data_IF_924343872343
#
_entry.id   IF_924343872343
#
_cell.length_a   1.000
_cell.length_b   1.000
_cell.length_c   1.000
_cell.angle_alpha   90.00
_cell.angle_beta   90.00
_cell.angle_gamma   90.00
#
_symmetry.space_group_name_H-M   'P 1'
#
loop_
_entity.id
_entity.type
_entity.pdbx_description
1 polymer ?
#
# COMPACT_ATOMS: atom_id res chain seq x y z
N UNK A 1 26.88 36.12 13.59
CA UNK A 1 26.96 36.60 15.37
C UNK A 1 25.81 37.52 15.08
N UNK A 2 24.13 37.56 15.61
CA UNK A 2 23.61 38.19 15.78
C UNK A 2 22.46 37.57 16.57
N UNK A 3 22.18 38.56 17.47
CA UNK A 3 21.55 38.20 18.68
C UNK A 3 20.15 39.04 18.34
N UNK A 4 19.10 38.23 18.60
CA UNK A 4 17.38 38.73 18.73
C UNK A 4 17.34 38.09 20.01
N UNK A 5 16.87 39.59 20.98
CA UNK A 5 16.13 39.17 21.98
C UNK A 5 14.55 38.79 22.01
N UNK A 6 14.73 37.42 22.97
CA UNK A 6 13.18 37.09 23.59
C UNK A 6 12.53 38.19 24.66
N UNK A 7 11.37 39.13 24.02
CA UNK A 7 10.19 39.20 25.45
C UNK A 7 9.16 38.53 25.40
N UNK A 8 8.87 38.64 26.95
CA UNK A 8 8.37 37.82 27.68
C UNK A 8 6.86 38.77 27.50
N UNK A 9 5.53 38.03 27.00
CA UNK A 9 4.31 38.34 27.40
C UNK A 9 3.75 37.37 28.00
N UNK A 10 2.29 37.87 28.73
CA UNK A 10 2.18 37.61 29.46
C UNK A 10 0.79 36.37 29.47
N UNK A 11 0.86 35.18 30.93
CA UNK A 11 -0.13 34.79 30.54
C UNK A 11 -1.09 34.99 31.72
N UNK A 12 -2.49 35.45 31.12
CA UNK A 12 -3.97 35.66 31.66
C UNK A 12 -4.63 34.32 32.29
N UNK A 13 -4.64 34.44 33.30
CA UNK A 13 -5.40 33.03 34.07
C UNK A 13 -6.94 33.00 33.78
N UNK A 14 -7.66 32.39 32.85
CA UNK A 14 -9.30 32.56 32.90
C UNK A 14 -9.38 31.18 33.85
N UNK A 15 -10.09 31.44 35.05
CA UNK A 15 -11.56 30.72 36.12
C UNK A 15 -12.30 30.55 35.61
N UNK A 16 -12.65 29.93 35.39
CA UNK A 16 -14.52 29.85 35.26
C UNK A 16 -15.44 29.08 36.58
N UNK A 17 -15.77 30.35 37.27
CA UNK A 17 -16.62 30.23 38.48
C UNK A 17 -17.65 29.02 38.22
N UNK A 18 -17.82 28.39 39.23
CA UNK A 18 -18.85 27.20 39.52
C UNK A 18 -20.26 28.12 40.17
N UNK A 19 -21.56 28.56 39.19
CA UNK A 19 -22.33 28.52 39.63
C UNK A 19 -23.56 27.32 39.78
N UNK A 20 -23.89 27.15 40.83
CA UNK A 20 -25.10 26.44 41.34
C UNK A 20 -26.43 27.14 41.30
N UNK A 21 -27.16 26.18 40.46
CA UNK A 21 -28.71 26.32 40.90
C UNK A 21 -29.54 24.95 40.16
N UNK A 22 -30.25 24.00 41.09
CA UNK A 22 -31.18 23.71 40.73
C UNK A 22 -32.77 23.94 40.82
N UNK A 23 -33.67 24.00 39.76
CA UNK A 23 -35.04 23.88 40.24
C UNK A 23 -35.40 22.07 39.47
N UNK A 24 -36.60 22.00 40.25
CA UNK A 24 -37.70 21.45 40.36
C UNK A 24 -37.96 19.97 39.15
N UNK A 25 -38.25 19.30 39.78
CA UNK A 25 -38.95 18.17 38.41
C UNK A 25 -40.72 18.17 38.50
N UNK A 26 -40.84 18.48 37.25
CA UNK A 26 -42.79 18.17 37.20
C UNK A 26 -43.37 16.72 36.28
N UNK A 27 -44.06 16.06 36.54
CA UNK A 27 -44.21 14.32 36.08
C UNK A 27 -44.82 14.79 34.92
N UNK A 28 -44.43 14.19 33.21
CA UNK A 28 -45.12 14.38 32.62
C UNK A 28 -46.01 12.37 32.00
N UNK A 29 -46.51 12.91 32.14
CA UNK A 29 -47.45 11.93 31.38
C UNK A 29 -46.95 10.70 30.65
N UNK A 30 -46.72 9.58 30.13
CA UNK A 30 -45.94 8.73 29.33
C UNK A 30 -47.16 8.58 28.19
N UNK A 31 -47.08 8.94 27.30
CA UNK A 31 -48.49 8.25 26.41
C UNK A 31 -47.49 7.23 25.23
N UNK A 32 -47.66 6.24 25.06
CA UNK A 32 -46.74 5.17 24.63
C UNK A 32 -47.34 5.17 23.40
N UNK A 33 -47.04 5.83 22.09
CA UNK A 33 -47.22 5.38 20.24
C UNK A 33 -46.10 4.39 19.72
N UNK A 34 -47.04 3.23 19.70
CA UNK A 34 -46.17 2.15 18.86
C UNK A 34 -45.47 3.00 17.62
N UNK A 35 -44.73 3.46 16.94
CA UNK A 35 -44.38 3.23 15.39
C UNK A 35 -43.83 1.85 15.22
N UNK A 36 -44.86 1.39 14.23
CA UNK A 36 -44.03 0.20 13.74
C UNK A 36 -43.51 0.66 12.86
N UNK A 37 -41.74 0.73 12.79
CA UNK A 37 -40.73 1.01 11.79
C UNK A 37 -40.80 -0.47 10.84
N UNK A 38 -41.60 -0.27 9.62
CA UNK A 38 -41.10 -0.75 8.87
C UNK A 38 -39.80 -0.81 8.09
N UNK A 39 -39.21 -1.96 8.08
CA UNK A 39 -37.98 -1.76 7.87
C UNK A 39 -38.22 -1.81 6.05
N UNK A 40 -37.42 -1.02 5.87
CA UNK A 40 -37.62 -0.85 4.11
C UNK A 40 -36.09 -1.27 3.82
N UNK A 41 -36.08 -2.53 3.77
CA UNK A 41 -34.96 -3.27 3.05
C UNK A 41 -35.18 -2.74 1.83
N UNK A 42 -34.33 -2.06 1.05
CA UNK A 42 -33.98 -1.40 -0.13
C UNK A 42 -33.13 -2.82 -0.49
N UNK A 43 -33.82 -3.37 -1.54
CA UNK A 43 -32.84 -4.01 -2.55
C UNK A 43 -31.66 -3.40 -3.20
N UNK A 44 -30.78 -3.52 -2.61
CA UNK A 44 -29.72 -3.05 -3.41
C UNK A 44 -29.31 -4.43 -4.58
N UNK A 45 -29.98 -4.28 -5.70
CA UNK A 45 -29.31 -4.71 -7.10
C UNK A 45 -28.02 -4.41 -6.88
N UNK A 46 -26.84 -5.12 -6.44
CA UNK A 46 -25.48 -5.35 -6.73
C UNK A 46 -25.45 -5.18 -8.55
N UNK A 47 -25.57 -4.25 -9.15
CA UNK A 47 -24.99 -4.21 -10.38
C UNK A 47 -23.35 -4.36 -10.06
N UNK A 48 -23.00 -5.22 -10.59
CA UNK A 48 -21.33 -5.86 -10.74
C UNK A 48 -20.94 -4.69 -11.98
N UNK A 49 -19.80 -3.88 -11.98
CA UNK A 49 -19.21 -2.89 -12.40
C UNK A 49 -19.22 -3.99 -13.59
N UNK A 50 -19.59 -3.58 -14.69
CA UNK A 50 -19.17 -4.06 -16.15
C UNK A 50 -17.37 -3.61 -16.68
N UNK A 51 -16.87 -2.59 -16.22
CA UNK A 51 -15.69 -1.97 -16.79
C UNK A 51 -14.60 -3.10 -15.56
N UNK A 52 -15.06 -3.15 -14.42
CA UNK A 52 -14.05 -3.55 -13.47
C UNK A 52 -13.93 -5.67 -14.05
N UNK A 53 -15.32 -6.12 -14.57
CA UNK A 53 -15.48 -7.70 -15.23
C UNK A 53 -14.11 -7.72 -16.42
N UNK A 54 -14.69 -6.46 -17.57
CA UNK A 54 -13.97 -6.79 -18.43
C UNK A 54 -12.45 -6.45 -18.58
N UNK A 55 -11.61 -5.81 -17.35
CA UNK A 55 -10.39 -5.60 -16.37
C UNK A 55 -9.91 -6.79 -16.52
N UNK A 56 -10.48 -7.51 -15.27
CA UNK A 56 -10.63 -8.78 -14.19
C UNK A 56 -10.61 -9.56 -15.81
N UNK A 57 -11.13 -9.84 -16.71
CA UNK A 57 -11.03 -11.08 -18.04
C UNK A 57 -9.89 -10.71 -18.67
N UNK A 58 -9.67 -9.50 -18.90
CA UNK A 58 -7.98 -9.02 -19.66
C UNK A 58 -7.01 -9.46 -18.85
N UNK A 59 -7.05 -9.16 -17.60
CA UNK A 59 -5.65 -9.74 -16.83
C UNK A 59 -5.63 -11.30 -16.63
N UNK A 60 -6.39 -12.08 -16.67
CA UNK A 60 -6.54 -13.05 -16.14
C UNK A 60 -6.28 -13.65 -17.96
N UNK A 61 -6.27 -13.79 -19.07
CA UNK A 61 -5.73 -13.33 -20.38
C UNK A 61 -4.73 -13.18 -20.59
N UNK A 62 -3.96 -11.96 -19.68
CA UNK A 62 -2.39 -11.48 -19.69
C UNK A 62 -1.34 -12.50 -19.41
N UNK A 63 -2.22 -13.45 -18.34
CA UNK A 63 -1.08 -14.06 -17.52
C UNK A 63 -0.57 -15.34 -17.94
N UNK A 64 0.81 -15.61 -18.45
CA UNK A 64 1.23 -16.99 -18.83
C UNK A 64 0.12 -18.30 -17.99
N UNK A 65 0.02 -18.95 -18.92
CA UNK A 65 -0.68 -20.41 -18.35
C UNK A 65 -0.34 -21.26 -17.57
N UNK A 66 1.13 -21.44 -17.17
CA UNK A 66 1.73 -22.06 -16.29
C UNK A 66 1.02 -22.51 -14.98
N UNK A 67 1.25 -23.88 -14.43
CA UNK A 67 1.11 -23.86 -13.56
C UNK A 67 1.30 -23.21 -12.39
N UNK A 68 1.04 -22.20 -11.42
CA UNK A 68 0.76 -21.09 -10.60
C UNK A 68 1.40 -21.92 -9.29
N UNK A 69 2.17 -21.43 -8.80
CA UNK A 69 1.86 -21.96 -7.18
C UNK A 69 1.01 -21.46 -6.40
N UNK A 70 0.62 -22.26 -5.49
CA UNK A 70 -0.25 -22.41 -4.48
C UNK A 70 -0.57 -21.25 -3.88
N UNK A 71 0.72 -20.82 -3.30
CA UNK A 71 0.09 -19.07 -2.72
C UNK A 71 -0.50 -18.04 -3.71
N UNK A 72 0.60 -17.94 -4.87
CA UNK A 72 -0.15 -17.09 -6.16
C UNK A 72 -1.73 -17.55 -6.62
N UNK A 73 -1.77 -19.13 -6.96
CA UNK A 73 -3.09 -18.97 -7.44
C UNK A 73 -4.38 -18.72 -6.40
N UNK A 74 -4.05 -19.35 -4.98
CA UNK A 74 -4.90 -18.35 -3.84
C UNK A 74 -4.94 -17.41 -3.65
N UNK A 75 -4.00 -16.02 -3.92
CA UNK A 75 -3.88 -14.96 -4.38
C UNK A 75 -4.95 -14.61 -5.72
N UNK A 76 -4.65 -14.95 -6.17
CA UNK A 76 -5.66 -14.88 -7.86
C UNK A 76 -6.79 -15.43 -7.28
N UNK A 77 -7.37 -16.39 -6.69
CA UNK A 77 -8.99 -16.88 -6.88
C UNK A 77 -9.53 -15.81 -5.82
N UNK A 78 -8.68 -15.78 -4.73
CA UNK A 78 -9.17 -14.27 -3.78
C UNK A 78 -9.69 -12.98 -4.51
N UNK A 79 -8.70 -12.84 -5.13
CA UNK A 79 -8.53 -10.97 -6.04
C UNK A 79 -9.99 -11.30 -7.10
N UNK A 80 -10.20 -12.44 -7.22
CA UNK A 80 -11.02 -12.59 -8.68
C UNK A 80 -12.36 -12.49 -7.93
N UNK A 81 -12.46 -13.31 -6.94
CA UNK A 81 -14.09 -13.56 -6.17
C UNK A 81 -13.99 -11.87 -5.31
N UNK A 82 -13.32 -10.83 -5.27
CA UNK A 82 -13.39 -9.78 -4.80
C UNK A 82 -13.76 -8.98 -5.69
N UNK A 83 -13.21 -9.13 -6.94
CA UNK A 83 -13.59 -8.36 -7.99
C UNK A 83 -15.08 -8.34 -8.39
N UNK A 84 -16.15 -9.50 -8.50
CA UNK A 84 -17.00 -9.72 -8.44
C UNK A 84 -18.07 -8.96 -8.35
N UNK A 85 -17.62 -7.88 -6.91
CA UNK A 85 -18.63 -7.57 -6.15
C UNK A 85 -17.42 -6.09 -5.72
N UNK A 86 -16.85 -5.85 -6.57
CA UNK A 86 -16.29 -4.39 -6.38
C UNK A 86 -16.57 -3.49 -7.26
N UNK A 87 -17.07 -1.96 -7.16
CA UNK A 87 -17.18 -1.00 -8.45
C UNK A 87 -15.68 -0.11 -8.36
N UNK A 88 -15.63 0.79 -9.72
CA UNK A 88 -14.52 1.66 -9.86
C UNK A 88 -14.58 2.57 -8.87
N UNK A 89 -13.64 3.44 -8.17
CA UNK A 89 -13.86 4.36 -7.13
C UNK A 89 -14.47 5.06 -7.56
N UNK A 90 -15.18 6.07 -7.02
CA UNK A 90 -15.84 7.44 -7.41
C UNK A 90 -15.34 8.27 -6.69
N UNK A 91 -15.55 9.42 -6.87
CA UNK A 91 -15.55 10.80 -6.06
C UNK A 91 -16.54 10.90 -4.58
N UNK A 92 -17.22 10.14 -5.04
CA UNK A 92 -18.43 9.94 -3.82
C UNK A 92 -18.28 9.03 -2.86
N UNK A 93 -17.37 8.28 -3.13
CA UNK A 93 -16.34 7.05 -2.07
C UNK A 93 -15.45 7.64 -1.29
N UNK A 94 -16.02 7.61 0.09
CA UNK A 94 -14.96 8.65 1.07
C UNK A 94 -13.40 8.76 0.79
N UNK A 95 -12.65 7.26 0.70
CA UNK A 95 -11.47 7.24 -0.05
C UNK A 95 -10.85 7.93 -1.24
N UNK A 96 -11.33 8.05 -1.94
CA UNK A 96 -11.59 8.67 -3.26
C UNK A 96 -11.63 9.93 -3.64
N UNK A 97 -12.66 10.53 -2.37
CA UNK A 97 -13.08 11.99 -2.48
C UNK A 97 -12.37 12.89 -3.44
N UNK A 98 -11.51 12.90 -3.04
CA UNK A 98 -10.47 14.07 -4.02
C UNK A 98 -9.39 13.52 -4.81
N UNK A 99 -9.64 12.34 -4.93
CA UNK A 99 -8.93 11.75 -6.09
C UNK A 99 -9.45 10.93 -7.10
N UNK A 100 -9.24 11.48 -8.38
CA UNK A 100 -9.90 11.14 -9.68
C UNK A 100 -9.17 10.23 -10.43
N UNK A 101 -9.83 9.01 -10.14
CA UNK A 101 -9.44 7.70 -10.90
C UNK A 101 -9.43 8.04 -12.57
N UNK A 102 -10.59 8.92 -12.82
CA UNK A 102 -11.04 9.05 -14.52
C UNK A 102 -10.37 9.29 -15.18
N UNK A 103 -8.90 9.47 -15.09
CA UNK A 103 -7.42 9.50 -15.81
C UNK A 103 -7.17 8.02 -16.10
N UNK A 104 -7.33 6.76 -15.45
CA UNK A 104 -7.34 5.52 -15.46
C UNK A 104 -8.45 4.98 -16.29
N UNK A 105 -9.69 5.25 -15.71
CA UNK A 105 -10.66 4.57 -16.20
C UNK A 105 -11.13 4.80 -17.56
N UNK A 106 -11.05 6.21 -18.01
CA UNK A 106 -11.15 5.98 -19.56
C UNK A 106 -10.08 6.34 -20.61
N UNK A 107 -8.94 5.50 -20.17
CA UNK A 107 -8.15 4.65 -20.86
C UNK A 107 -8.42 3.54 -21.48
N UNK A 108 -7.78 2.97 -22.61
CA UNK A 108 -7.41 1.62 -23.04
C UNK A 108 -6.60 0.75 -22.26
N UNK A 109 -6.80 0.32 -21.36
CA UNK A 109 -6.24 -0.56 -20.34
C UNK A 109 -5.65 -1.54 -20.96
N UNK A 110 -4.27 -2.26 -20.98
CA UNK A 110 -4.07 -2.81 -21.61
C UNK A 110 -2.65 -2.99 -20.80
N UNK A 111 -3.34 -5.08 -19.71
CA UNK A 111 -2.25 -5.46 -19.07
C UNK A 111 -1.09 -6.08 -19.86
N UNK A 112 0.13 -5.96 -19.27
CA UNK A 112 1.21 -6.22 -20.25
C UNK A 112 1.61 -7.78 -19.81
N UNK A 113 1.55 -8.50 -20.49
CA UNK A 113 1.40 -9.81 -21.08
C UNK A 113 3.13 -10.96 -21.23
N UNK A 114 3.89 -9.86 -21.34
CA UNK A 114 5.21 -10.58 -21.55
C UNK A 114 6.50 -9.99 -21.14
N UNK A 115 7.69 -9.86 -20.33
CA UNK A 115 9.00 -8.90 -20.67
C UNK A 115 9.41 -8.72 -21.92
N UNK A 116 9.73 -6.96 -21.71
CA UNK A 116 10.54 -7.06 -23.09
C UNK A 116 11.86 -7.67 -23.64
N UNK A 117 11.85 -7.86 -24.47
CA UNK A 117 12.95 -9.63 -25.25
C UNK A 117 14.09 -8.72 -25.14
N UNK A 118 14.83 -7.30 -24.96
CA UNK A 118 15.88 -6.49 -24.33
C UNK A 118 16.40 -5.99 -23.99
N UNK A 119 16.94 -6.56 -22.89
CA UNK A 119 17.80 -5.35 -22.00
C UNK A 119 18.51 -4.63 -22.05
N UNK A 120 18.99 -4.53 -23.58
CA UNK A 120 19.45 -2.88 -24.20
C UNK A 120 18.86 -1.85 -23.58
N UNK A 121 17.33 -1.87 -22.75
CA UNK A 121 16.77 -0.84 -22.59
C UNK A 121 17.05 -0.39 -20.66
N UNK A 122 18.35 -1.21 -20.44
CA UNK A 122 18.65 -0.90 -19.14
C UNK A 122 19.71 0.03 -18.76
N UNK A 123 19.89 0.73 -20.02
CA UNK A 123 20.66 1.92 -19.97
C UNK A 123 19.87 3.11 -18.83
N UNK A 124 18.73 3.08 -17.88
CA UNK A 124 17.82 3.74 -17.25
C UNK A 124 18.86 3.10 -15.71
N UNK A 125 20.19 3.86 -15.25
CA UNK A 125 21.06 4.12 -14.67
C UNK A 125 21.59 2.52 -13.90
N UNK A 126 22.81 2.66 -14.53
CA UNK A 126 23.83 1.67 -13.69
C UNK A 126 24.33 2.29 -12.44
N UNK A 127 23.80 3.43 -11.60
CA UNK A 127 23.84 3.96 -10.81
C UNK A 127 24.24 3.88 -9.69
N UNK A 128 23.37 2.56 -9.48
CA UNK A 128 23.78 2.28 -8.04
C UNK A 128 24.90 1.23 -7.23
N UNK A 129 25.30 1.62 -6.22
CA UNK A 129 26.55 0.98 -5.72
C UNK A 129 25.89 0.03 -5.14
N UNK A 130 24.78 -0.66 -5.38
CA UNK A 130 23.89 -2.14 -5.00
C UNK A 130 23.24 -2.41 -5.96
N UNK A 131 23.72 -4.31 -5.74
CA UNK A 131 22.88 -4.97 -6.77
C UNK A 131 21.59 -4.79 -6.18
N UNK A 132 20.55 -4.87 -8.10
CA UNK A 132 19.49 -4.68 -7.16
C UNK A 132 18.52 -5.75 -8.62
N UNK A 133 17.25 -6.07 -7.79
CA UNK A 133 16.11 -6.68 -8.19
C UNK A 133 15.70 -5.74 -9.33
N UNK A 134 15.29 -6.14 -10.18
CA UNK A 134 14.59 -5.21 -11.75
C UNK A 134 13.01 -5.81 -11.72
N UNK A 135 12.31 -4.97 -11.95
CA UNK A 135 10.43 -5.61 -12.38
C UNK A 135 10.91 -4.66 -13.73
N UNK A 136 10.83 -5.40 -14.73
CA UNK A 136 10.23 -4.99 -16.09
C UNK A 136 8.82 -4.48 -16.40
N UNK A 137 8.18 -3.41 -16.54
CA UNK A 137 7.13 -3.78 -16.74
C UNK A 137 5.75 -4.39 -15.87
N UNK A 138 6.49 -5.15 -14.88
CA UNK A 138 5.77 -5.55 -13.79
C UNK A 138 6.64 -7.69 -13.78
N UNK A 139 7.36 -7.48 -14.80
CA UNK A 139 8.25 -8.74 -14.65
C UNK A 139 9.25 -8.95 -13.89
N UNK A 140 9.49 -9.77 -12.79
CA UNK A 140 11.28 -9.90 -12.29
C UNK A 140 11.79 -10.06 -13.46
N UNK A 141 13.00 -9.42 -13.68
CA UNK A 141 14.15 -9.99 -14.96
C UNK A 141 15.35 -10.39 -14.19
N UNK A 142 15.71 -11.57 -14.27
CA UNK A 142 16.58 -12.01 -13.56
C UNK A 142 18.07 -11.39 -13.78
N UNK A 143 18.55 -10.04 -13.02
CA UNK A 143 19.42 -9.92 -13.29
C UNK A 143 20.74 -10.54 -12.59
N UNK A 144 21.90 -10.73 -12.62
CA UNK A 144 22.84 -11.58 -12.12
C UNK A 144 23.45 -11.34 -10.67
N UNK A 145 22.13 -11.57 -10.06
CA UNK A 145 22.16 -11.42 -8.28
C UNK A 145 23.05 -12.80 -7.92
N UNK A 146 24.32 -12.33 -7.40
CA UNK A 146 25.50 -13.86 -6.92
C UNK A 146 24.73 -13.44 -5.59
N UNK A 147 24.04 -15.05 -5.20
CA UNK A 147 23.52 -15.32 -3.85
C UNK A 147 24.32 -15.69 -3.07
N UNK A 148 25.88 -15.51 -3.60
CA UNK A 148 27.10 -14.95 -2.18
C UNK A 148 27.23 -13.73 -1.51
N UNK A 149 26.40 -13.12 -1.71
CA UNK A 149 25.76 -11.76 -0.73
C UNK A 149 25.07 -11.77 0.07
N UNK A 150 24.37 -12.58 0.12
CA UNK A 150 23.22 -13.06 1.36
C UNK A 150 23.68 -13.90 2.21
N UNK A 151 23.39 -13.93 3.29
CA UNK A 151 23.59 -14.30 4.62
C UNK A 151 23.18 -16.03 4.39
N UNK A 152 23.50 -16.61 5.26
CA UNK A 152 23.11 -18.31 5.38
C UNK A 152 21.77 -18.03 5.59
N UNK A 153 20.92 -19.05 4.68
CA UNK A 153 19.12 -18.88 4.76
C UNK A 153 18.34 -17.96 4.67
N UNK A 154 18.85 -16.46 4.18
CA UNK A 154 17.99 -15.50 3.76
C UNK A 154 17.71 -16.04 2.58
N UNK A 155 16.49 -15.79 1.51
CA UNK A 155 16.11 -15.72 0.59
C UNK A 155 15.51 -14.77 -0.59
N UNK A 156 15.96 -14.40 -1.33
CA UNK A 156 15.55 -13.33 -2.09
C UNK A 156 15.05 -13.85 -3.36
N UNK A 157 14.14 -13.60 -4.05
CA UNK A 157 13.97 -13.95 -5.43
C UNK A 157 12.40 -14.72 -6.02
N UNK A 158 12.05 -14.55 -7.23
CA UNK A 158 10.87 -14.95 -7.75
C UNK A 158 10.35 -16.62 -6.47
N UNK A 159 8.92 -16.12 -6.38
CA UNK A 159 8.15 -17.20 -5.71
C UNK A 159 8.36 -18.89 -6.50
N UNK A 160 8.30 -18.68 -7.89
CA UNK A 160 8.69 -20.07 -8.72
C UNK A 160 9.38 -20.10 -8.63
N UNK A 161 10.69 -19.47 -8.73
CA UNK A 161 11.69 -20.41 -8.22
C UNK A 161 12.18 -20.71 -6.78
N UNK A 162 11.49 -21.02 -5.94
CA UNK A 162 11.18 -20.77 -4.39
C UNK A 162 11.28 -22.49 -3.50
N UNK A 163 12.76 -23.20 -3.69
CA UNK A 163 12.39 -24.46 -3.71
C UNK A 163 11.97 -25.37 -1.71
N UNK A 164 12.69 -24.01 -0.95
CA UNK A 164 12.27 -24.45 0.05
C UNK A 164 11.09 -24.41 1.18
N UNK A 165 10.47 -25.70 1.40
CA UNK A 165 8.98 -26.03 1.75
C UNK A 165 9.20 -25.29 3.27
N UNK A 166 10.03 -25.40 3.78
CA UNK A 166 9.72 -24.49 4.98
C UNK A 166 9.32 -23.27 5.04
N UNK A 167 10.41 -22.15 3.51
CA UNK A 167 9.71 -20.63 3.29
C UNK A 167 8.67 -20.62 2.81
N UNK A 168 8.19 -21.87 1.54
CA UNK A 168 7.07 -21.55 1.03
C UNK A 168 5.37 -22.18 1.96
N UNK A 169 5.65 -22.81 3.04
CA UNK A 169 4.88 -22.87 3.61
C UNK A 169 4.38 -21.74 4.82
N UNK A 170 5.70 -20.68 5.22
CA UNK A 170 5.55 -19.75 6.00
C UNK A 170 4.48 -18.86 5.17
N UNK A 171 5.04 -18.85 3.45
CA UNK A 171 4.45 -17.66 2.62
C UNK A 171 3.35 -17.56 2.67
N UNK A 172 2.63 -19.02 2.10
CA UNK A 172 1.30 -19.50 2.25
C UNK A 172 0.62 -19.00 3.61
N UNK A 173 1.04 -19.45 4.87
CA UNK A 173 -0.24 -18.96 5.94
C UNK A 173 -0.06 -17.55 5.92
N UNK A 174 0.58 -16.81 5.45
CA UNK A 174 0.77 -15.33 5.84
C UNK A 174 0.67 -14.15 4.50
N UNK A 175 0.74 -14.71 3.16
CA UNK A 175 0.62 -14.14 1.79
C UNK A 175 -0.99 -13.57 1.70
N UNK A 176 -1.46 -12.42 1.10
CA UNK A 176 -3.18 -11.92 1.09
C UNK A 176 -3.89 -12.19 2.50
N UNK A 177 -3.05 -11.77 3.79
CA UNK A 177 -3.55 -11.58 5.13
C UNK A 177 -4.32 -10.16 5.48
N UNK A 178 -5.21 -9.99 4.13
CA UNK A 178 -5.31 -8.25 4.58
C UNK A 178 -6.85 -7.86 3.89
N UNK A 179 -7.47 -7.11 5.05
CA UNK A 179 -9.06 -7.23 4.89
C UNK A 179 -9.15 -5.85 4.24
N UNK A 180 -8.25 -4.77 4.31
CA UNK A 180 -8.45 -3.64 3.76
C UNK A 180 -7.57 -3.11 2.37
N UNK A 181 -7.68 -3.96 1.53
CA UNK A 181 -7.44 -3.43 0.26
C UNK A 181 -8.31 -3.48 -0.64
N UNK A 182 -7.98 -2.27 -1.60
CA UNK A 182 -9.48 -1.81 -2.35
C UNK A 182 -9.48 -2.64 -3.75
N UNK A 183 -10.58 -1.67 -4.91
CA UNK A 183 -10.16 -2.49 -5.99
C UNK A 183 -8.52 -2.88 -6.25
N UNK A 184 -7.61 -1.74 -6.10
CA UNK A 184 -6.35 -1.36 -7.11
C UNK A 184 -5.57 -3.20 -6.37
N UNK A 185 -5.83 -3.30 -4.61
CA UNK A 185 -5.23 -4.05 -4.40
C UNK A 185 -5.39 -5.42 -4.97
N UNK A 186 -6.72 -5.52 -5.55
CA UNK A 186 -7.49 -6.88 -6.25
C UNK A 186 -6.76 -7.07 -7.58
N UNK A 187 -6.87 -5.95 -7.85
CA UNK A 187 -6.58 -5.42 -9.24
C UNK A 187 -5.24 -6.26 -9.83
N UNK A 188 -3.94 -6.02 -9.13
CA UNK A 188 -2.88 -6.27 -8.46
C UNK A 188 -2.75 -7.83 -8.53
N UNK A 189 -3.52 -8.24 -7.33
CA UNK A 189 -3.50 -9.69 -7.08
C UNK A 189 -4.10 -10.70 -7.94
N UNK A 190 -4.80 -9.98 -8.88
CA UNK A 190 -5.35 -10.82 -9.77
C UNK A 190 -4.38 -10.79 -11.16
N UNK A 191 -3.74 -9.65 -11.44
CA UNK A 191 -3.15 -9.07 -12.84
C UNK A 191 -1.17 -9.92 -12.31
N UNK A 192 -1.08 -10.20 -10.94
CA UNK A 192 0.79 -10.27 -11.11
C UNK A 192 0.89 -11.05 -11.40
N UNK A 193 2.00 -10.89 -12.43
CA UNK A 193 2.83 -12.10 -13.35
C UNK A 193 3.39 -13.10 -12.39
N UNK A 194 4.00 -12.54 -11.17
CA UNK A 194 4.65 -13.59 -10.24
C UNK A 194 4.91 -12.99 -8.85
N UNK A 195 5.03 -13.52 -7.84
CA UNK A 195 5.64 -12.91 -6.56
C UNK A 195 7.05 -12.95 -6.44
N UNK A 196 7.84 -11.96 -5.54
CA UNK A 196 8.91 -11.53 -5.67
C UNK A 196 8.53 -12.09 -3.62
N UNK A 197 9.35 -12.77 -3.20
CA UNK A 197 10.12 -13.52 -1.81
C UNK A 197 11.02 -13.25 -1.40
N UNK A 198 11.07 -11.93 0.08
CA UNK A 198 11.85 -11.86 0.47
C UNK A 198 12.03 -11.92 1.82
N UNK A 199 12.70 -13.63 2.08
CA UNK A 199 12.46 -13.92 3.54
C UNK A 199 13.77 -13.94 4.16
N UNK A 200 13.26 -13.21 6.26
CA UNK A 200 14.93 -13.45 6.75
C UNK A 200 14.79 -14.12 7.63
N UNK A 201 15.62 -15.08 7.99
CA UNK A 201 15.67 -16.31 9.55
C UNK A 201 15.61 -15.46 10.46
N UNK A 202 15.00 -16.14 11.52
CA UNK A 202 15.65 -15.80 13.09
C UNK A 202 16.43 -15.22 13.01
N UNK A 203 16.73 -14.10 13.68
CA UNK A 203 18.32 -13.29 14.26
C UNK A 203 19.28 -13.00 13.23
N UNK A 204 18.48 -12.91 11.91
CA UNK A 204 19.85 -13.21 10.57
C UNK A 204 19.31 -11.56 10.35
N UNK A 205 20.83 -11.07 10.46
CA UNK A 205 20.60 -9.47 9.97
C UNK A 205 21.35 -9.58 8.34
N UNK A 206 20.53 -9.35 7.22
CA UNK A 206 20.94 -8.54 6.30
C UNK A 206 21.46 -7.27 6.33
N UNK A 207 22.78 -7.16 5.91
CA UNK A 207 24.00 -6.06 6.08
C UNK A 207 23.76 -5.27 5.22
N UNK A 208 23.74 -5.17 3.64
CA UNK A 208 23.02 -4.29 2.65
C UNK A 208 21.28 -4.40 2.45
N UNK A 209 21.12 -3.35 2.00
CA UNK A 209 19.71 -3.33 1.89
C UNK A 209 19.22 -4.40 0.31
N UNK A 210 17.91 -4.83 0.35
CA UNK A 210 17.19 -5.21 -0.65
C UNK A 210 17.04 -4.35 -1.46
N UNK A 211 17.82 -3.89 -2.93
CA UNK A 211 17.24 -2.72 -3.85
C UNK A 211 16.22 -3.25 -4.63
N UNK A 212 15.35 -2.84 -4.49
CA UNK A 212 13.81 -2.94 -5.44
C UNK A 212 13.70 -2.36 -6.63
N UNK A 213 13.98 -2.40 -8.02
CA UNK A 213 14.25 -1.67 -8.81
C UNK A 213 12.84 -1.81 -10.10
N UNK A 214 11.68 -0.78 -10.05
CA UNK A 214 10.43 -0.83 -11.08
C UNK A 214 10.80 0.29 -11.95
N UNK A 215 11.03 -0.69 -13.31
CA UNK A 215 10.87 0.10 -14.27
C UNK A 215 10.12 -0.22 -15.29
N UNK A 216 9.38 0.88 -15.58
CA UNK A 216 8.04 0.80 -16.92
C UNK A 216 9.06 1.27 -18.50
N UNK A 217 8.50 0.51 -19.03
CA UNK A 217 9.24 0.74 -20.18
C UNK A 217 8.16 0.68 -21.43
N UNK A 218 7.40 -0.41 -21.41
CA UNK A 218 6.05 -0.07 -22.67
C UNK A 218 4.93 1.27 -21.70
N UNK A 219 5.39 2.18 -23.20
CA UNK A 219 4.98 3.41 -22.28
C UNK A 219 3.82 3.93 -24.45
N UNK A 220 2.96 4.84 -23.90
CA UNK A 220 1.79 4.79 -25.08
C UNK A 220 2.61 6.60 -24.89
N UNK A 221 2.24 6.74 -26.35
CA UNK A 221 2.34 8.49 -26.64
C UNK A 221 1.43 9.77 -25.28
N UNK A 222 1.89 10.43 -25.33
CA UNK A 222 1.14 11.56 -24.61
C UNK A 222 0.15 11.70 -25.69
N UNK A 223 -1.44 11.56 -24.51
CA UNK A 223 -2.53 11.94 -26.30
C UNK A 223 -3.53 10.66 -26.35
N UNK A 224 -2.44 9.42 -26.19
CA UNK A 224 -3.22 8.65 -26.73
C UNK A 224 -3.75 7.42 -25.75
N UNK A 225 -4.78 7.01 -25.95
CA UNK A 225 -5.79 6.24 -25.07
C UNK A 225 -5.13 5.09 -24.46
N UNK A 226 -3.96 4.50 -25.32
CA UNK A 226 -3.21 3.39 -24.70
C UNK A 226 -2.56 3.26 -23.45
N UNK A 227 -2.80 2.42 -22.63
CA UNK A 227 -2.79 2.08 -21.05
C UNK A 227 -1.77 1.39 -20.72
N UNK A 228 -0.75 0.58 -20.88
CA UNK A 228 0.07 -0.60 -20.58
C UNK A 228 -0.03 -0.68 -18.91
N UNK A 229 -0.45 -1.32 -18.32
CA UNK A 229 -0.33 -1.87 -17.11
C UNK A 229 0.01 -3.18 -16.24
N UNK A 230 1.21 -2.88 -15.43
CA UNK A 230 1.96 -3.42 -14.84
C UNK A 230 1.43 -3.59 -13.11
N UNK A 231 1.74 -5.02 -12.82
CA UNK A 231 1.40 -4.91 -11.60
C UNK A 231 2.30 -6.28 -10.96
N UNK A 232 3.52 -4.99 -10.33
CA UNK A 232 4.51 -6.01 -9.83
C UNK A 232 4.11 -6.17 -8.48
N UNK A 233 3.96 -7.20 -7.62
CA UNK A 233 4.27 -7.82 -6.56
C UNK A 233 5.61 -8.25 -5.73
N UNK A 234 5.64 -8.01 -4.19
CA UNK A 234 6.52 -8.09 -3.33
C UNK A 234 5.93 -8.37 -2.12
N UNK A 235 6.34 -9.76 -1.71
CA UNK A 235 6.10 -10.12 0.12
C UNK A 235 7.59 -10.31 0.81
N UNK A 236 7.72 -9.37 1.80
CA UNK A 236 8.79 -9.83 2.76
C UNK A 236 8.49 -10.29 4.21
N UNK A 237 9.07 -11.32 4.58
CA UNK A 237 8.92 -11.73 5.68
C UNK A 237 9.99 -11.51 6.39
N UNK A 238 10.30 -11.02 7.34
CA UNK A 238 11.41 -10.72 8.37
C UNK A 238 11.10 -11.60 9.65
N UNK A 239 11.64 -12.74 10.12
CA UNK A 239 11.22 -13.52 11.21
C UNK A 239 11.58 -13.10 12.62
N UNK A 240 11.73 -13.53 13.48
CA UNK A 240 11.86 -13.02 14.56
C UNK A 240 13.02 -12.58 14.80
N UNK A 241 13.61 -11.42 15.55
CA UNK A 241 14.57 -10.57 15.63
C UNK A 241 15.33 -10.67 14.24
N UNK A 242 15.01 -10.87 12.98
CA UNK A 242 15.71 -10.48 12.04
C UNK A 242 15.71 -9.24 11.39
N UNK A 243 16.71 -8.67 10.69
CA UNK A 243 16.81 -7.18 10.06
C UNK A 243 16.98 -6.92 8.88
N UNK A 244 16.30 -6.74 7.95
CA UNK A 244 16.59 -5.69 6.41
C UNK A 244 16.01 -4.45 6.07
N UNK A 245 17.08 -4.35 5.61
CA UNK A 245 16.46 -2.53 4.69
C UNK A 245 15.82 -3.17 3.59
N UNK A 246 15.08 -2.45 2.54
CA UNK A 246 14.67 -2.17 1.87
C UNK A 246 14.55 -1.22 1.01
N UNK A 247 14.91 -1.08 -0.36
CA UNK A 247 14.87 0.21 -0.96
C UNK A 247 13.71 -0.34 -2.91
N UNK A 248 13.05 0.69 -2.34
CA UNK A 248 11.82 0.76 -3.50
C UNK A 248 12.26 2.20 -4.09
N UNK A 249 12.48 1.56 -5.49
CA UNK A 249 12.70 3.11 -6.72
C UNK A 249 11.77 2.64 -7.76
N UNK A 250 11.19 3.49 -8.32
CA UNK A 250 9.66 3.54 -8.88
C UNK A 250 10.17 4.50 -10.17
N UNK A 251 10.53 3.95 -11.17
CA UNK A 251 11.19 5.12 -12.94
C UNK A 251 10.66 4.91 -13.66
N UNK A 252 10.48 5.41 -14.87
CA UNK A 252 10.14 5.14 -16.40
C UNK A 252 11.22 5.35 -17.91
N UNK A 253 11.08 5.00 -18.88
CA UNK A 253 11.99 5.32 -19.53
C UNK A 253 11.95 7.11 -19.51
N UNK A 254 12.85 7.44 -20.45
CA UNK A 254 12.92 8.86 -20.41
C UNK A 254 11.77 9.40 -21.66
N UNK A 255 11.34 10.04 -21.03
CA UNK A 255 10.02 10.81 -21.95
C UNK A 255 8.61 11.21 -21.56
N UNK A 256 7.73 11.67 -22.08
CA UNK A 256 6.37 11.64 -21.13
C UNK A 256 5.65 10.68 -21.33
N UNK A 257 6.21 9.70 -21.47
CA UNK A 257 5.29 8.21 -21.70
C UNK A 257 3.91 7.97 -20.90
N UNK A 258 2.95 7.59 -20.93
CA UNK A 258 1.75 7.17 -20.40
C UNK A 258 1.38 5.35 -20.11
N UNK A 259 1.60 5.29 -18.62
CA UNK A 259 1.61 3.81 -18.11
C UNK A 259 0.89 3.92 -16.71
N UNK A 260 0.34 3.08 -16.45
CA UNK A 260 0.06 2.40 -15.01
C UNK A 260 0.48 1.71 -14.03
N UNK A 261 1.31 1.58 -13.61
CA UNK A 261 2.18 0.65 -12.19
C UNK A 261 1.08 0.53 -11.36
N UNK A 262 0.51 -0.75 -10.98
CA UNK A 262 -0.46 -1.28 -9.48
C UNK A 262 0.64 -1.85 -8.78
N UNK A 263 1.34 -1.43 -7.97
CA UNK A 263 1.84 -1.97 -7.20
C UNK A 263 2.11 -2.75 -5.67
N UNK A 264 2.41 -3.81 -5.30
CA UNK A 264 1.93 -3.93 -4.14
C UNK A 264 3.23 -4.87 -3.23
N UNK A 265 3.66 -3.92 -2.29
CA UNK A 265 4.48 -4.59 -1.17
C UNK A 265 3.63 -5.20 0.19
N UNK A 266 3.90 -6.42 0.24
CA UNK A 266 3.49 -6.90 1.88
C UNK A 266 4.34 -6.90 2.83
N UNK A 267 4.44 -6.80 4.07
CA UNK A 267 5.54 -6.88 4.81
C UNK A 267 5.00 -7.44 6.21
N UNK A 268 5.88 -8.53 6.65
CA UNK A 268 5.77 -9.12 7.99
C UNK A 268 7.08 -9.37 8.78
N UNK A 269 6.59 -8.16 9.88
CA UNK A 269 7.79 -8.37 11.04
C UNK A 269 7.12 -8.94 12.03
N UNK A 270 8.37 -9.97 12.32
CA UNK A 270 7.96 -10.59 13.29
C UNK A 270 8.96 -10.40 14.87
N UNK A 271 8.66 -10.95 15.83
CA UNK A 271 8.89 -10.37 16.97
C UNK A 271 10.22 -9.81 17.40
N UNK A 272 10.48 -8.61 17.32
CA UNK A 272 11.59 -7.89 17.16
C UNK A 272 12.18 -8.22 16.26
N UNK A 273 11.94 -8.09 15.22
CA UNK A 273 12.27 -7.85 13.72
C UNK A 273 12.30 -6.48 13.83
N UNK A 274 13.18 -5.97 12.72
CA UNK A 274 13.33 -4.31 12.26
C UNK A 274 13.41 -4.56 10.58
N UNK A 275 12.71 -3.20 9.99
CA UNK A 275 12.81 -3.32 8.27
C UNK A 275 12.54 -1.84 8.54
N UNK A 276 13.91 -1.01 7.73
CA UNK A 276 13.81 -0.32 7.54
C UNK A 276 13.51 -0.10 5.65
N UNK A 277 12.37 0.81 5.35
CA UNK A 277 11.76 0.97 4.09
C UNK A 277 12.13 2.20 3.48
N UNK A 278 13.22 1.81 2.30
CA UNK A 278 13.32 3.82 1.65
C UNK A 278 12.88 3.15 0.50
N UNK A 279 11.55 4.39 -0.04
CA UNK A 279 10.56 4.67 -1.60
C UNK A 279 10.79 5.44 -1.85
N UNK A 280 11.15 5.79 -3.24
CA UNK A 280 11.43 7.00 -4.30
C UNK A 280 10.85 6.42 -5.17
N UNK A 281 9.82 8.11 -6.06
CA UNK A 281 8.91 7.79 -6.93
C UNK A 281 9.46 8.55 -8.22
N UNK A 282 9.29 8.29 -9.39
CA UNK A 282 9.96 9.07 -10.23
C UNK A 282 10.29 8.82 -11.46
N UNK A 283 8.67 8.60 -12.14
CA UNK A 283 7.80 7.85 -13.04
C UNK A 283 7.53 9.03 -13.57
N UNK A 284 6.94 9.29 -14.96
CA UNK A 284 6.88 10.13 -16.10
C UNK A 284 5.61 10.61 -15.70
N UNK A 285 5.55 12.16 -15.37
CA UNK A 285 5.04 13.05 -15.27
C UNK A 285 3.40 12.63 -15.79
N UNK A 286 3.54 11.95 -17.25
CA UNK A 286 1.97 11.02 -17.65
C UNK A 286 1.80 9.81 -17.05
N UNK A 287 2.38 9.32 -16.26
CA UNK A 287 2.14 7.93 -15.30
C UNK A 287 0.80 7.82 -14.61
N UNK A 288 -0.21 7.07 -14.40
CA UNK A 288 -0.67 6.81 -12.91
C UNK A 288 0.10 5.68 -12.40
N UNK A 289 0.55 5.55 -10.73
CA UNK A 289 1.12 5.18 -9.83
C UNK A 289 0.18 4.82 -8.74
N UNK A 290 -0.45 3.44 -8.64
CA UNK A 290 -1.04 3.49 -7.59
C UNK A 290 -0.41 2.22 -6.70
N UNK A 291 0.14 2.77 -5.60
CA UNK A 291 0.98 1.76 -4.41
C UNK A 291 0.20 1.39 -3.19
N UNK A 292 0.27 -0.07 -2.68
CA UNK A 292 -0.50 -0.74 -1.69
C UNK A 292 0.96 -0.89 -0.78
N UNK A 293 1.26 -0.88 0.18
CA UNK A 293 1.68 -1.12 1.33
C UNK A 293 1.64 -2.02 2.57
N UNK A 294 1.04 -3.18 2.73
CA UNK A 294 0.41 -3.45 4.33
C UNK A 294 1.64 -3.90 4.85
N UNK A 295 1.39 -3.46 6.15
CA UNK A 295 3.11 -4.21 7.03
C UNK A 295 2.29 -4.55 8.33
N UNK A 296 2.63 -5.78 8.67
CA UNK A 296 1.46 -6.25 10.30
C UNK A 296 3.27 -6.46 11.07
N UNK A 297 2.81 -5.89 12.83
CA UNK A 297 4.25 -5.90 13.29
C UNK A 297 4.01 -6.58 14.38
N UNK A 298 4.67 -7.88 14.67
CA UNK A 298 4.14 -8.42 15.53
C UNK A 298 5.09 -8.20 16.92
N UNK A 299 5.26 -8.10 18.35
CA UNK A 299 5.28 -7.87 19.57
C UNK A 299 6.74 -7.25 19.76
N UNK A 300 7.35 -6.02 19.94
CA UNK A 300 8.20 -5.50 20.48
C UNK A 300 9.27 -5.17 18.81
N UNK A 301 8.52 -4.92 17.34
CA UNK A 301 9.71 -4.91 16.29
C UNK A 301 8.87 -3.68 15.67
N UNK A 302 9.99 -3.03 14.70
CA UNK A 302 10.49 -1.65 14.14
C UNK A 302 10.13 -1.97 12.89
N UNK A 303 9.17 -0.58 12.37
CA UNK A 303 8.75 -0.34 10.51
C UNK A 303 9.10 1.10 10.88
N UNK A 304 10.36 1.15 9.79
CA UNK A 304 10.42 2.75 9.61
C UNK A 304 10.56 3.02 7.79
N UNK A 305 9.60 3.62 7.55
CA UNK A 305 8.99 4.21 5.79
C UNK A 305 9.98 6.04 5.66
N UNK A 306 10.80 6.17 5.05
CA UNK A 306 10.98 7.56 4.54
C UNK A 306 10.72 7.05 2.68
N UNK A 307 9.54 7.96 2.43
CA UNK A 307 9.11 8.68 1.36
C UNK A 307 9.45 9.51 0.26
N UNK A 308 9.88 9.58 -1.19
CA UNK A 308 9.78 10.48 -1.86
C UNK A 308 9.02 10.32 -3.10
N UNK A 309 8.49 11.07 -3.15
CA UNK A 309 7.66 10.92 -4.45
C UNK A 309 7.14 12.48 -5.10
N UNK A 310 7.89 12.49 -6.45
CA UNK A 310 7.72 13.52 -7.50
C UNK A 310 7.47 13.27 -8.93
N UNK A 311 6.86 11.90 -9.20
CA UNK A 311 6.40 11.86 -10.67
C UNK A 311 5.13 11.38 -10.71
N UNK A 312 4.75 10.77 -11.75
CA UNK A 312 3.01 10.38 -12.15
C UNK A 312 2.14 11.18 -12.25
N UNK A 313 1.20 11.27 -13.29
CA UNK A 313 0.19 12.47 -13.30
C UNK A 313 -0.82 12.41 -12.08
N UNK A 314 -0.99 10.90 -11.94
CA UNK A 314 -1.43 10.66 -10.67
C UNK A 314 -0.80 9.38 -9.45
N UNK A 315 -0.34 10.06 -8.69
CA UNK A 315 0.19 9.34 -7.58
C UNK A 315 -0.44 9.13 -6.16
N UNK A 316 -1.21 7.70 -6.00
CA UNK A 316 -1.65 7.13 -4.94
C UNK A 316 -1.02 6.33 -4.16
N UNK A 317 0.00 6.55 -2.80
CA UNK A 317 0.16 5.58 -2.11
C UNK A 317 -0.35 5.03 -1.11
N UNK A 318 -1.21 3.92 -0.85
CA UNK A 318 -1.96 3.82 0.65
C UNK A 318 -0.84 2.84 1.05
N UNK A 319 -0.82 3.22 2.77
CA UNK A 319 0.55 2.29 3.26
C UNK A 319 -0.70 2.21 4.60
N UNK A 320 -1.02 0.44 4.42
CA UNK A 320 -1.25 0.14 6.22
C UNK A 320 -0.79 -0.33 6.99
N UNK A 321 -0.40 -0.37 8.52
CA UNK A 321 -0.08 -0.36 9.09
C UNK A 321 -0.10 -0.71 10.74
N UNK A 322 -0.55 -2.61 10.72
CA UNK A 322 -1.42 -3.35 11.93
C UNK A 322 -0.22 -3.57 12.68
N UNK A 323 -1.06 -3.45 13.73
CA UNK A 323 -0.12 -4.16 15.18
C UNK A 323 -0.70 -5.06 15.68
N UNK A 324 0.10 -6.01 15.86
CA UNK A 324 -0.36 -7.35 16.29
C UNK A 324 0.51 -7.87 17.51
N UNK A 325 1.05 -7.55 17.69
CA UNK A 325 2.31 -7.16 19.06
C UNK A 325 1.97 -6.27 19.57
N UNK A 326 2.82 -6.17 21.51
CA UNK A 326 2.62 -5.06 22.18
C UNK A 326 4.23 -4.76 21.95
N UNK A 327 4.42 -3.12 22.12
CA UNK A 327 5.71 -2.31 22.13
C UNK A 327 6.50 -2.61 20.86
N UNK A 328 5.13 -2.10 19.55
CA UNK A 328 5.77 -1.69 18.22
C UNK A 328 6.09 -0.88 18.48
N UNK A 329 6.77 -0.23 17.60
CA UNK A 329 7.77 0.90 16.38
C UNK A 329 6.99 1.32 15.38
N UNK A 330 6.28 2.24 14.23
CA UNK A 330 5.97 3.03 14.02
C UNK A 330 6.71 4.11 13.23
N UNK A 331 7.46 4.45 11.98
CA UNK A 331 7.99 5.92 11.98
C UNK A 331 7.68 6.01 10.30
N UNK A 332 6.37 6.87 9.82
CA UNK A 332 6.54 7.37 8.57
C UNK A 332 6.84 8.39 8.28
N UNK A 333 7.65 8.72 7.24
CA UNK A 333 8.49 9.98 6.96
C UNK A 333 7.87 10.68 5.25
N UNK A 334 7.21 11.27 4.75
CA UNK A 334 7.13 11.02 3.31
C UNK A 334 7.26 12.46 3.51
N UNK A 335 7.72 12.69 1.74
CA UNK A 335 7.79 14.11 1.20
C UNK A 335 7.53 13.63 -0.14
N UNK A 336 6.39 14.84 -0.51
CA UNK A 336 5.46 14.99 -1.89
C UNK A 336 6.00 16.24 -2.60
N UNK A 337 6.06 16.08 -3.74
CA UNK A 337 6.52 17.09 -4.68
C UNK A 337 5.05 17.07 -6.00
N UNK A 338 4.43 18.24 -5.73
CA UNK A 338 3.48 18.22 -7.03
C UNK A 338 3.72 18.88 -7.77
N UNK A 339 4.22 19.01 -9.09
CA UNK A 339 4.52 20.02 -10.05
C UNK A 339 3.23 19.80 -11.03
N UNK A 340 2.97 21.10 -11.75
CA UNK A 340 2.10 20.60 -13.12
C UNK A 340 0.94 20.54 -12.46
N UNK A 341 0.46 19.42 -13.71
CA UNK A 341 -1.21 19.40 -13.32
C UNK A 341 -1.39 17.87 -12.26
N UNK A 342 -0.24 17.52 -11.69
CA UNK A 342 -0.20 16.22 -10.95
C UNK A 342 -1.13 16.51 -9.69
N UNK A 343 -1.86 14.87 -9.20
CA UNK A 343 -2.18 14.64 -8.05
C UNK A 343 -1.19 13.87 -7.51
N UNK A 344 -0.58 14.27 -5.96
CA UNK A 344 0.26 13.63 -5.29
C UNK A 344 -0.52 12.76 -4.24
N UNK A 345 -1.05 11.71 -3.73
CA UNK A 345 -2.08 11.04 -2.95
C UNK A 345 -1.36 10.14 -1.75
N UNK A 346 -1.45 10.50 -0.69
CA UNK A 346 -1.19 10.03 0.67
C UNK A 346 -1.88 8.90 1.51
N UNK A 347 -2.76 8.24 1.24
CA UNK A 347 -3.45 7.46 2.38
C UNK A 347 -2.59 7.14 3.59
N UNK A 348 -2.47 7.07 4.87
CA UNK A 348 -1.96 6.09 5.70
C UNK A 348 -3.08 5.88 6.77
N UNK A 349 -2.91 4.29 7.32
CA UNK A 349 -3.71 3.82 8.26
C UNK A 349 -2.93 3.10 8.86
N UNK A 350 -2.90 3.40 10.58
CA UNK A 350 -2.17 2.63 11.53
C UNK A 350 -3.41 2.04 12.15
N UNK A 351 -3.27 0.78 12.72
CA UNK A 351 -3.84 0.14 13.58
C UNK A 351 -3.39 -0.63 14.69
N UNK A 352 -3.33 0.75 15.92
CA UNK A 352 -3.24 -0.04 17.66
C UNK A 352 -3.87 -0.54 18.40
N UNK A 353 -3.86 -2.12 18.45
CA UNK A 353 -4.69 -3.08 18.88
C UNK A 353 -3.76 -3.86 19.74
N UNK A 354 -3.47 -3.57 20.03
CA UNK A 354 -2.12 -3.93 21.31
C UNK A 354 -1.30 -2.42 21.84
N UNK A 355 -1.12 -2.85 23.75
CA UNK A 355 -0.99 -2.06 24.28
C UNK A 355 1.07 -1.54 23.55
N UNK A 356 0.94 -0.27 24.37
CA UNK A 356 2.76 0.63 23.96
C UNK A 356 3.10 0.61 22.80
N UNK A 357 1.83 0.87 21.71
CA UNK A 357 2.26 0.64 20.39
C UNK A 357 3.11 2.11 20.47
N UNK A 358 3.96 2.69 19.83
CA UNK A 358 4.61 3.49 19.37
C UNK A 358 4.39 4.21 17.97
N UNK A 359 3.89 5.33 17.28
CA UNK A 359 3.58 5.50 15.77
C UNK A 359 3.81 6.97 15.74
N UNK A 360 4.93 7.57 14.63
CA UNK A 360 5.03 8.73 14.73
C UNK A 360 4.68 8.77 13.13
N UNK A 361 4.40 10.03 12.51
CA UNK A 361 3.76 10.02 11.15
C UNK A 361 4.51 11.57 10.94
N UNK A 362 5.25 11.84 9.92
CA UNK A 362 5.59 13.35 9.31
C UNK A 362 5.58 13.26 7.65
N UNK A 363 4.18 13.81 7.43
CA UNK A 363 4.33 14.11 6.09
C UNK A 363 4.34 15.42 5.62
N UNK A 364 5.44 15.90 4.95
CA UNK A 364 5.41 17.03 3.75
C UNK A 364 5.06 17.01 2.54
N UNK A 365 4.48 18.45 1.67
CA UNK A 365 3.87 18.48 0.75
C UNK A 365 4.22 19.65 0.21
N UNK A 366 4.92 19.97 -1.08
CA UNK A 366 4.97 21.47 -1.80
C UNK A 366 4.26 21.05 -3.19
N UNK A 367 2.90 21.92 -3.31
CA UNK A 367 2.47 21.97 -4.38
C UNK A 367 2.88 23.00 -5.41
N UNK A 368 3.54 23.04 -6.13
CA UNK A 368 4.38 23.80 -6.92
C UNK A 368 3.64 24.73 -7.72
N UNK A 369 2.69 24.54 -8.28
CA UNK A 369 1.66 25.24 -9.49
C UNK A 369 0.07 24.86 -9.28
N UNK A 370 -0.61 25.26 -9.70
CA UNK A 370 -1.99 26.21 -9.25
C UNK A 370 -2.81 25.09 -9.81
N UNK A 371 -2.49 23.99 -10.76
CA UNK A 371 -3.45 22.92 -11.15
C UNK A 371 -3.19 21.67 -10.47
N UNK A 372 -1.79 21.78 -9.75
CA UNK A 372 -1.66 20.73 -8.80
C UNK A 372 -2.01 20.56 -7.92
N UNK A 373 -2.02 19.61 -7.22
CA UNK A 373 -2.97 18.71 -5.75
C UNK A 373 -2.15 17.67 -4.99
N UNK A 374 -2.31 18.03 -3.69
CA UNK A 374 -1.97 17.31 -2.53
C UNK A 374 -2.91 16.55 -1.91
N UNK A 375 -2.70 15.34 -1.54
CA UNK A 375 -4.05 14.91 -0.47
C UNK A 375 -3.29 14.09 0.73
N UNK A 376 -3.82 14.16 1.73
CA UNK A 376 -2.73 13.49 3.16
C UNK A 376 -4.22 13.30 3.48
N UNK A 377 -4.61 11.70 3.95
CA UNK A 377 -5.83 10.96 4.71
C UNK A 377 -5.05 10.25 5.70
N UNK A 378 -4.46 10.60 7.00
CA UNK A 378 -4.53 9.81 8.18
C UNK A 378 -4.95 9.72 8.68
N UNK A 379 -5.17 8.15 8.97
CA UNK A 379 -5.80 7.62 9.64
C UNK A 379 -4.99 6.62 11.25
N UNK A 380 -5.22 7.02 12.25
CA UNK A 380 -4.73 6.20 13.41
C UNK A 380 -6.17 5.38 14.46
N UNK A 381 -6.58 4.13 14.31
CA UNK A 381 -7.75 3.55 14.84
C UNK A 381 -6.71 3.02 16.35
N UNK A 382 -7.12 3.19 17.13
CA UNK A 382 -6.61 2.60 18.64
C UNK A 382 -7.54 1.83 19.30
N UNK A 383 -7.29 0.25 19.48
CA UNK A 383 -8.88 -0.41 19.99
C UNK A 383 -8.71 -0.45 20.97
N UNK A 384 -9.02 -0.57 22.02
CA UNK A 384 -9.52 -0.70 23.30
C UNK A 384 -10.03 -2.10 23.33
N UNK A 385 -9.12 -3.08 24.75
CA UNK A 385 -9.43 -4.25 25.08
C UNK A 385 -10.63 -5.07 25.34
N UNK A 386 -11.55 -3.77 25.21
CA UNK A 386 -13.56 -4.84 25.32
C UNK A 386 -14.09 -4.41 24.11
N UNK A 387 -13.28 -3.58 22.74
CA UNK A 387 -14.02 -2.93 21.74
C UNK A 387 -13.64 -3.69 20.09
N UNK A 388 -12.44 -4.58 20.56
CA UNK A 388 -11.95 -5.09 19.23
C UNK A 388 -12.47 -7.00 19.13
N UNK A 389 -12.12 -7.24 19.93
CA UNK A 389 -12.55 -8.89 20.66
C UNK A 389 -13.53 -9.75 20.01
N UNK A 390 -14.77 -8.41 19.76
CA UNK A 390 -16.16 -8.77 19.49
C UNK A 390 -16.83 -8.82 18.14
N UNK A 391 -15.58 -8.19 17.03
CA UNK A 391 -15.82 -8.49 15.45
C UNK A 391 -15.49 -10.11 15.31
N UNK A 392 -14.67 -10.08 16.26
CA UNK A 392 -13.79 -11.72 15.29
C UNK A 392 -14.04 -12.86 16.41
N UNK A 393 -15.07 -13.20 16.58
CA UNK A 393 -15.39 -14.50 17.09
C UNK A 393 -16.85 -14.75 16.42
N UNK A 394 -16.31 -15.96 15.70
CA UNK A 394 -17.80 -16.56 14.53
C UNK A 394 -18.90 -17.09 15.74
N UNK A 395 -19.76 -17.54 15.22
CA UNK A 395 -20.74 -18.32 15.85
C UNK A 395 -20.50 -19.89 15.33
N UNK A 396 -19.59 -20.55 16.34
CA UNK A 396 -19.54 -22.05 16.46
C UNK A 396 -20.94 -22.45 16.89
N UNK A 397 -21.81 -23.32 15.45
CA UNK A 397 -22.10 -24.84 15.97
C UNK A 397 -21.96 -25.44 14.41
#
# INVERSE_FOLDING_TARGET
MAALTFTHQNLLHFTPKLTTSKPYLKPKRTKTKLSIQTIRESPQASFTDQFVLQLADSLEDSLPSSSSSLPLQKLRDNSSETLLSTQWPSRKDESFRFTDTSFIKNSDINPISHPPNSLDLLEVSRDTQFESFNFVDGFLVDSSFSSSNLPDGVYVGSLSKLSSEGILKRVCELLGDFEWGDLFWSVNGLGAPDLMVVYVPEGCRVGNPIYLKYIAVDGADKGSKKMPLSNPRVFVLVEKGGEVGIVEEFVGKVGSECYWTNSVLEVVVGEGGKVSHSYVQKQSLSAAHIKWTSVRQEKTSTYELVEVSTGGKLSRHNVHVQQLGSDTVTELTTFHLSVGDQTQDLHSRIVLDHPRGYSQQLHKCIVAHSSGQAVFDGNVKICTTNGCRAANKEPSS
#
